data_IF_672265543780
#
_entry.id   IF_672265543780
#
_cell.length_a   1.000
_cell.length_b   1.000
_cell.length_c   1.000
_cell.angle_alpha   90.00
_cell.angle_beta   90.00
_cell.angle_gamma   90.00
#
_symmetry.space_group_name_H-M   'P 1'
#
loop_
_entity.id
_entity.type
_entity.pdbx_description
1 polymer ?
#
# COMPACT_ATOMS: atom_id res chain seq x y z
N UNK A 1 14.68 14.02 3.23
CA UNK A 1 13.31 14.46 2.28
C UNK A 1 12.31 14.80 3.54
N UNK A 2 12.04 14.79 4.75
CA UNK A 2 11.34 15.59 5.27
C UNK A 2 11.51 16.71 5.60
N UNK A 3 12.47 17.20 5.64
CA UNK A 3 13.15 18.56 5.96
C UNK A 3 13.10 19.35 4.87
N UNK A 4 13.03 19.10 3.21
CA UNK A 4 12.20 19.53 2.25
C UNK A 4 10.49 19.49 2.14
N UNK A 5 9.90 18.16 2.74
CA UNK A 5 9.16 18.62 2.65
C UNK A 5 7.98 19.75 3.92
N UNK A 6 8.80 19.62 5.09
CA UNK A 6 8.26 20.92 6.13
C UNK A 6 8.77 21.92 5.45
N UNK A 7 10.12 22.24 4.72
CA UNK A 7 10.32 23.66 4.32
C UNK A 7 9.16 23.73 3.33
N UNK A 8 8.83 23.34 2.56
CA UNK A 8 7.62 23.04 1.23
C UNK A 8 6.13 23.44 1.59
N UNK A 9 5.81 22.61 3.20
CA UNK A 9 4.49 22.80 3.51
C UNK A 9 4.36 24.37 4.50
N UNK A 10 5.92 24.92 4.75
CA UNK A 10 5.74 26.02 5.54
C UNK A 10 5.69 27.33 4.43
N UNK A 11 6.38 27.37 3.00
CA UNK A 11 6.16 27.91 1.82
C UNK A 11 4.47 27.91 1.78
N UNK A 12 4.22 26.62 0.98
CA UNK A 12 2.49 27.09 0.84
C UNK A 12 1.73 27.22 1.82
N UNK A 13 1.59 27.15 3.15
CA UNK A 13 0.86 27.70 4.32
C UNK A 13 1.19 29.90 4.35
N UNK A 14 2.43 29.84 4.03
CA UNK A 14 2.84 31.55 3.63
C UNK A 14 1.30 31.89 2.36
N UNK A 15 1.55 30.91 1.59
CA UNK A 15 0.58 31.80 0.28
C UNK A 15 -0.47 30.88 0.26
N UNK A 16 -1.23 30.56 1.34
CA UNK A 16 -2.42 30.39 1.98
C UNK A 16 -3.15 29.23 0.52
N UNK A 17 -1.77 28.38 -0.16
CA UNK A 17 -2.34 26.85 -0.98
C UNK A 17 -2.59 25.67 -0.27
N UNK A 18 -3.83 25.49 -0.01
CA UNK A 18 -4.18 24.36 0.83
C UNK A 18 -3.96 23.15 0.15
N UNK A 19 -4.26 23.01 -1.11
CA UNK A 19 -4.25 21.56 -1.91
C UNK A 19 -2.71 21.17 -2.16
N UNK A 20 -1.71 22.12 -2.31
CA UNK A 20 -0.46 21.90 -1.63
C UNK A 20 -0.20 21.11 -0.35
N UNK A 21 -0.76 21.90 0.68
CA UNK A 21 -0.21 21.56 1.91
C UNK A 21 -1.07 20.50 2.21
N UNK A 22 -2.15 19.58 1.71
CA UNK A 22 -2.42 18.40 1.78
C UNK A 22 -1.41 17.58 1.13
N UNK A 23 -1.26 17.82 -0.06
CA UNK A 23 0.16 16.84 -1.23
C UNK A 23 1.04 16.47 -0.07
N UNK A 24 1.19 17.70 0.58
CA UNK A 24 2.45 17.23 1.61
C UNK A 24 2.27 16.67 2.47
N UNK A 25 1.30 16.67 2.92
CA UNK A 25 1.14 15.77 4.15
C UNK A 25 1.04 14.22 3.59
N UNK A 26 0.19 14.27 2.43
CA UNK A 26 0.15 12.78 2.05
C UNK A 26 1.67 12.19 1.92
N UNK A 27 2.44 12.79 1.41
CA UNK A 27 3.92 12.26 1.38
C UNK A 27 4.64 12.44 2.58
N UNK A 28 4.20 13.35 3.25
CA UNK A 28 5.00 13.01 4.84
C UNK A 28 4.00 11.54 5.57
N UNK A 29 3.07 11.38 5.12
CA UNK A 29 2.10 10.44 5.53
C UNK A 29 3.13 9.13 5.13
N UNK A 30 3.08 8.80 3.85
CA UNK A 30 3.51 8.36 2.99
C UNK A 30 5.18 7.62 3.66
N UNK A 31 5.84 8.56 3.72
CA UNK A 31 7.15 8.72 4.23
C UNK A 31 7.17 8.08 5.36
N UNK A 32 6.56 8.14 6.50
CA UNK A 32 6.79 7.83 7.84
C UNK A 32 6.14 6.29 7.37
N UNK A 33 4.64 6.03 6.98
CA UNK A 33 4.37 4.70 6.89
C UNK A 33 5.49 3.75 6.30
N UNK A 34 6.30 4.33 5.38
CA UNK A 34 7.57 3.25 4.87
C UNK A 34 8.59 3.29 5.71
N UNK A 35 8.42 3.89 7.00
CA UNK A 35 9.65 3.81 8.11
C UNK A 35 9.05 3.37 9.19
N UNK A 36 7.79 2.36 8.91
CA UNK A 36 7.13 1.65 10.35
C UNK A 36 6.45 2.32 11.27
N UNK A 37 6.41 3.71 10.74
CA UNK A 37 6.13 4.91 11.89
C UNK A 37 4.70 5.16 12.17
N UNK A 38 3.72 3.57 12.08
CA UNK A 38 2.46 4.14 11.93
C UNK A 38 1.65 5.20 12.10
N UNK A 39 1.31 5.52 13.46
CA UNK A 39 1.35 6.66 14.53
C UNK A 39 1.54 8.03 13.99
N UNK A 40 2.51 7.94 13.41
CA UNK A 40 3.03 9.57 12.97
C UNK A 40 2.26 9.47 11.32
N UNK A 41 2.50 8.47 10.63
CA UNK A 41 1.78 8.47 9.16
C UNK A 41 0.55 8.57 9.68
N UNK A 42 -0.39 8.43 10.67
CA UNK A 42 -1.63 8.07 10.52
C UNK A 42 -2.11 9.45 10.92
N UNK A 43 -1.08 10.41 11.80
CA UNK A 43 -1.57 11.81 11.88
C UNK A 43 -1.48 12.56 10.77
N UNK A 44 -1.01 12.20 9.58
CA UNK A 44 -0.87 12.98 8.43
C UNK A 44 -2.15 12.54 7.70
N UNK A 45 -2.00 11.11 7.34
CA UNK A 45 -3.24 11.04 6.51
C UNK A 45 -4.76 10.98 6.74
N UNK A 46 -4.78 11.09 8.25
CA UNK A 46 -6.33 11.08 8.77
C UNK A 46 -6.86 12.64 8.13
N UNK A 47 -6.00 13.47 8.85
CA UNK A 47 -6.23 14.80 7.72
C UNK A 47 -6.90 15.02 6.04
N UNK A 48 -5.57 14.50 5.49
CA UNK A 48 -5.32 14.19 4.14
C UNK A 48 -7.22 13.50 3.50
N UNK A 49 -7.35 12.50 4.46
CA UNK A 49 -8.57 11.33 3.90
C UNK A 49 -10.07 12.30 4.26
N UNK A 50 -10.04 12.83 5.15
CA UNK A 50 -10.69 14.04 5.68
C UNK A 50 -11.22 14.85 4.73
N UNK A 51 -9.94 15.91 4.36
CA UNK A 51 -10.02 17.11 3.81
C UNK A 51 -10.16 16.60 1.87
N UNK A 52 -9.64 15.68 1.42
CA UNK A 52 -9.33 15.39 0.31
C UNK A 52 -10.38 14.10 0.09
N UNK A 53 -11.64 13.38 -0.28
CA UNK A 53 -11.73 11.70 0.51
C UNK A 53 -11.84 11.21 -0.67
N UNK A 54 -11.58 11.51 -2.12
CA UNK A 54 -10.88 11.50 -2.81
C UNK A 54 -9.86 10.60 -3.19
N UNK A 55 -8.64 11.09 -2.32
CA UNK A 55 -7.23 10.52 -2.65
C UNK A 55 -7.24 8.92 -2.48
N UNK A 56 -7.81 7.96 -3.11
CA UNK A 56 -7.54 6.55 -3.08
C UNK A 56 -6.45 6.10 -2.44
N UNK A 57 -5.28 6.80 -2.75
CA UNK A 57 -3.84 6.04 -2.05
C UNK A 57 -4.08 6.85 -0.80
N UNK A 58 -4.27 7.78 -0.01
CA UNK A 58 -4.25 8.61 1.12
C UNK A 58 -5.04 7.20 1.87
N UNK A 59 -5.92 6.65 1.25
CA UNK A 59 -7.50 6.01 1.62
C UNK A 59 -6.24 4.71 1.94
N UNK A 60 -5.60 3.97 0.94
CA UNK A 60 -4.97 2.71 1.10
C UNK A 60 -4.25 2.68 2.09
N UNK A 61 -2.98 3.99 2.30
CA UNK A 61 -1.96 3.70 3.08
C UNK A 61 -2.60 4.20 4.45
N UNK A 62 -3.34 4.77 4.89
CA UNK A 62 -4.33 4.80 5.99
C UNK A 62 -5.07 3.64 6.42
N UNK A 63 -5.50 2.84 5.45
CA UNK A 63 -5.91 1.69 5.94
C UNK A 63 -5.11 0.19 6.28
N UNK A 64 -3.66 0.23 5.39
CA UNK A 64 -2.41 -0.50 5.65
C UNK A 64 -2.28 -0.14 7.29
N UNK A 65 -1.72 1.28 7.40
CA UNK A 65 -1.20 1.57 8.81
C UNK A 65 -2.42 1.24 9.80
N UNK A 66 -3.67 1.53 10.21
CA UNK A 66 -4.35 0.70 10.71
C UNK A 66 -4.47 -1.11 11.09
N UNK A 67 -4.34 -1.70 10.02
CA UNK A 67 -3.66 -3.23 10.22
C UNK A 67 -2.92 -2.84 10.81
N UNK A 68 -1.62 -2.72 10.74
CA UNK A 68 -0.22 -2.56 11.12
C UNK A 68 -0.49 -2.57 12.90
N UNK A 69 -1.28 -1.74 13.20
CA UNK A 69 -1.31 -1.79 14.69
C UNK A 69 -2.31 -2.22 15.15
N UNK A 70 -3.01 -3.34 14.25
CA UNK A 70 -4.27 -4.27 15.07
C UNK A 70 -5.39 -3.78 14.79
N UNK A 71 -6.00 -2.79 14.67
CA UNK A 71 -7.33 -1.56 14.35
C UNK A 71 -8.05 -2.36 13.55
N UNK A 72 -8.13 -3.88 13.10
CA UNK A 72 -8.74 -4.42 11.67
C UNK A 72 -9.89 -3.83 11.10
N UNK A 73 -10.79 -3.20 12.17
CA UNK A 73 -12.15 -2.74 12.17
C UNK A 73 -11.71 -1.75 11.51
N UNK A 74 -11.35 -0.40 11.71
CA UNK A 74 -10.97 0.63 11.45
C UNK A 74 -10.35 0.62 9.77
N UNK A 75 -9.62 -0.43 9.70
CA UNK A 75 -8.86 -0.74 8.38
C UNK A 75 -9.75 -0.98 7.55
N UNK A 76 -10.75 -2.29 7.99
CA UNK A 76 -12.18 -2.93 7.21
C UNK A 76 -12.87 -1.59 6.23
N UNK A 77 -13.01 -0.71 7.40
CA UNK A 77 -14.09 0.07 7.02
C UNK A 77 -13.28 0.86 5.74
N UNK A 78 -11.94 1.64 6.03
CA UNK A 78 -11.62 2.47 4.95
C UNK A 78 -11.05 1.68 3.75
N UNK A 79 -10.68 0.45 3.68
CA UNK A 79 -10.42 -0.62 2.47
C UNK A 79 -11.98 -0.76 1.90
N UNK A 80 -12.94 -0.86 2.22
CA UNK A 80 -14.75 -0.77 1.77
C UNK A 80 -14.23 0.67 1.34
N UNK A 81 -14.04 1.58 1.73
CA UNK A 81 -13.99 3.14 1.29
C UNK A 81 -13.57 2.76 -0.13
N UNK A 82 -11.90 2.41 0.16
CA UNK A 82 -10.68 2.64 -0.60
C UNK A 82 -11.59 1.93 -2.30
N UNK A 83 -11.68 0.34 -1.96
CA UNK A 83 -12.78 -0.25 -3.10
C UNK A 83 -13.41 0.29 -3.75
N UNK A 84 -14.52 1.03 -3.11
CA UNK A 84 -15.67 1.62 -3.58
C UNK A 84 -15.10 3.07 -4.58
N UNK A 85 -14.55 3.71 -3.82
CA UNK A 85 -13.63 4.88 -5.14
C UNK A 85 -13.03 4.22 -6.44
N UNK A 86 -11.73 3.43 -6.00
CA UNK A 86 -11.27 2.90 -6.76
C UNK A 86 -12.12 2.12 -8.06
N UNK A 87 -12.68 1.77 -7.59
CA UNK A 87 -13.69 1.20 -8.58
C UNK A 87 -14.73 2.21 -9.49
N UNK A 88 -14.95 3.10 -8.74
CA UNK A 88 -15.68 4.17 -9.43
C UNK A 88 -15.14 5.10 -10.38
N UNK A 89 -13.65 5.42 -9.85
CA UNK A 89 -12.24 6.10 -10.53
C UNK A 89 -11.65 4.86 -11.90
N UNK A 90 -11.79 4.13 -12.04
CA UNK A 90 -11.89 2.95 -12.66
C UNK A 90 -10.37 2.76 -12.68
N UNK A 91 -9.69 2.88 -11.12
CA UNK A 91 -8.31 2.45 -11.06
C UNK A 91 -7.92 1.51 -10.58
N UNK A 92 -7.84 0.33 -11.89
CA UNK A 92 -7.54 -1.35 -11.52
C UNK A 92 -6.33 -1.91 -10.48
N UNK A 93 -5.04 -0.59 -10.60
CA UNK A 93 -4.00 -1.31 -9.44
C UNK A 93 -4.56 -1.05 -8.12
N UNK A 94 -5.05 -0.62 -8.19
CA UNK A 94 -5.43 -0.22 -6.87
C UNK A 94 -7.06 -0.59 -6.17
N UNK A 95 -8.02 -1.15 -6.91
CA UNK A 95 -8.35 -2.50 -7.25
C UNK A 95 -8.04 -3.81 -6.02
N UNK A 96 -6.68 -4.17 -7.41
CA UNK A 96 -6.49 -5.70 -6.96
C UNK A 96 -4.84 -5.06 -5.07
N UNK A 97 -4.84 -4.05 -4.85
CA UNK A 97 -3.93 -3.59 -3.67
C UNK A 97 -5.43 -3.34 -2.72
N UNK A 98 -6.70 -3.26 -2.82
CA UNK A 98 -7.50 -3.10 -1.91
C UNK A 98 -7.77 -4.36 -1.59
N UNK A 99 -8.16 -5.48 -2.60
CA UNK A 99 -8.19 -6.96 -2.59
C UNK A 99 -7.39 -7.67 -1.36
N UNK A 100 -5.87 -7.40 -2.34
CA UNK A 100 -4.93 -8.35 -1.27
C UNK A 100 -4.85 -7.80 0.36
N UNK A 101 -5.27 -6.44 0.44
CA UNK A 101 -4.77 -5.92 1.99
C UNK A 101 -6.31 -6.26 2.43
N UNK A 102 -7.84 -6.77 1.67
CA UNK A 102 -8.70 -6.99 2.65
C UNK A 102 -8.80 -8.38 2.96
N UNK A 103 -7.90 -9.07 2.38
CA UNK A 103 -7.67 -11.05 2.41
C UNK A 103 -6.71 -10.89 3.57
N UNK A 104 -5.73 -9.57 3.74
CA UNK A 104 -4.84 -9.21 5.11
C UNK A 104 -5.67 -9.40 6.31
N UNK A 105 -6.64 -8.63 6.25
CA UNK A 105 -6.89 -7.61 7.33
C UNK A 105 -8.26 -8.82 7.93
N UNK A 106 -8.58 -9.53 6.82
CA UNK A 106 -9.72 -10.84 7.58
C UNK A 106 -8.93 -11.80 7.80
N UNK A 107 -7.83 -11.88 8.25
CA UNK A 107 -6.78 -13.16 8.32
C UNK A 107 -7.28 -14.52 7.41
N UNK A 108 -7.49 -14.08 6.32
CA UNK A 108 -8.07 -15.08 5.36
C UNK A 108 -6.41 -15.81 5.40
N UNK A 109 -6.59 -17.48 5.00
CA UNK A 109 -6.12 -18.48 4.94
C UNK A 109 -5.16 -18.53 3.89
N UNK A 110 -3.51 -18.71 3.52
CA UNK A 110 -3.13 -18.17 2.42
C UNK A 110 -3.52 -18.84 1.00
N UNK A 111 -4.48 -19.70 0.95
CA UNK A 111 -4.90 -20.52 -0.39
C UNK A 111 -6.07 -18.87 -0.81
N UNK A 112 -6.65 -18.41 -0.01
CA UNK A 112 -7.67 -17.53 -0.47
C UNK A 112 -6.57 -15.95 -0.45
N UNK A 113 -5.83 -15.89 0.51
CA UNK A 113 -4.58 -15.02 -0.29
C UNK A 113 -4.66 -15.00 -1.46
N UNK A 114 -3.87 -15.89 -1.82
CA UNK A 114 -3.23 -16.44 -3.24
C UNK A 114 -3.53 -16.21 -4.26
N UNK A 115 -5.62 -16.21 -4.27
CA UNK A 115 -6.26 -15.74 -5.56
C UNK A 115 -6.24 -14.54 -5.93
N UNK A 116 -6.14 -13.69 -4.32
CA UNK A 116 -6.05 -12.34 -4.32
C UNK A 116 -5.17 -11.99 -5.29
N UNK A 117 -3.44 -12.84 -4.71
CA UNK A 117 -2.35 -12.26 -4.93
C UNK A 117 -2.30 -12.19 -6.25
N UNK A 118 -2.63 -13.35 -6.89
CA UNK A 118 -2.49 -13.75 -8.44
C UNK A 118 -3.36 -12.82 -9.42
N UNK A 119 -4.31 -12.80 -8.84
CA UNK A 119 -5.01 -11.72 -9.64
C UNK A 119 -3.92 -10.39 -10.06
N UNK A 120 -3.79 -9.96 -9.15
CA UNK A 120 -2.97 -8.93 -8.69
C UNK A 120 -1.49 -8.35 -9.84
N UNK A 121 -1.01 -9.62 -9.58
CA UNK A 121 0.12 -10.03 -10.19
C UNK A 121 -0.40 -9.78 -11.56
N UNK A 122 -1.02 -10.56 -12.34
CA UNK A 122 -1.88 -10.78 -13.52
C UNK A 122 -1.58 -8.82 -14.35
N UNK A 123 -2.08 -8.24 -13.17
CA UNK A 123 -2.21 -6.40 -13.64
C UNK A 123 -0.67 -5.61 -13.28
N UNK A 124 0.02 -6.63 -12.33
CA UNK A 124 1.12 -5.65 -12.00
C UNK A 124 2.43 -6.10 -12.85
N UNK A 125 2.44 -7.70 -13.44
CA UNK A 125 3.47 -7.80 -14.41
C UNK A 125 3.14 -7.05 -15.59
N UNK A 126 2.00 -6.65 -16.17
CA UNK A 126 1.37 -6.07 -17.14
C UNK A 126 2.12 -4.41 -17.55
N UNK A 127 1.80 -3.82 -15.93
CA UNK A 127 2.48 -2.60 -15.39
C UNK A 127 4.02 -2.38 -15.57
N UNK A 128 4.55 -3.37 -15.48
CA UNK A 128 5.89 -3.55 -14.86
C UNK A 128 6.25 -3.06 -13.70
N UNK A 129 5.42 -3.13 -12.82
CA UNK A 129 5.29 -3.25 -11.19
C UNK A 129 5.72 -4.17 -10.19
N UNK A 130 7.30 -4.59 -10.49
CA UNK A 130 7.91 -5.34 -9.75
C UNK A 130 8.20 -5.05 -8.27
N UNK A 131 7.97 -4.01 -7.58
CA UNK A 131 7.96 -3.48 -6.49
C UNK A 131 6.77 -4.43 -5.89
N UNK A 132 5.40 -4.78 -6.37
CA UNK A 132 4.47 -4.96 -5.32
C UNK A 132 4.07 -6.53 -5.72
N UNK A 133 4.73 -6.93 -7.24
CA UNK A 133 4.85 -8.42 -6.77
C UNK A 133 5.84 -8.94 -5.70
N UNK A 134 6.65 -7.97 -6.15
CA UNK A 134 7.89 -8.54 -4.99
C UNK A 134 7.23 -8.17 -2.91
N UNK A 135 6.49 -7.54 -2.73
CA UNK A 135 6.04 -7.25 -1.88
C UNK A 135 4.82 -8.08 -1.68
N UNK A 136 3.79 -8.70 -2.77
CA UNK A 136 2.75 -9.21 -2.09
C UNK A 136 3.40 -11.29 -2.84
N UNK A 137 4.31 -11.52 -3.29
CA UNK A 137 4.83 -12.82 -2.92
C UNK A 137 5.16 -12.90 -1.79
N UNK A 138 5.87 -11.89 -1.15
CA UNK A 138 6.64 -12.11 -0.10
C UNK A 138 5.90 -12.36 1.69
N UNK A 139 4.68 -11.49 1.14
CA UNK A 139 3.72 -11.48 2.21
C UNK A 139 3.12 -12.99 2.37
N UNK A 140 2.87 -13.47 0.85
CA UNK A 140 2.44 -15.11 0.80
C UNK A 140 3.06 -16.08 1.28
N UNK A 141 4.36 -15.88 0.60
CA UNK A 141 5.20 -16.99 1.06
C UNK A 141 5.46 -17.14 2.76
N UNK A 142 5.38 -15.97 3.57
CA UNK A 142 5.20 -15.97 4.87
C UNK A 142 4.09 -16.41 5.25
N UNK A 143 2.74 -16.27 4.39
CA UNK A 143 1.38 -16.66 5.14
C UNK A 143 1.89 -18.51 5.06
N UNK A 144 2.62 -18.68 3.89
CA UNK A 144 2.24 -20.37 3.38
C UNK A 144 3.34 -20.95 4.52
N UNK A 145 4.52 -20.06 4.96
CA UNK A 145 5.33 -20.21 6.05
C UNK A 145 4.54 -20.79 7.31
N UNK A 146 3.43 -20.07 7.86
CA UNK A 146 2.70 -20.08 9.04
C UNK A 146 2.13 -21.23 9.52
N UNK A 147 1.29 -21.36 7.56
CA UNK A 147 0.61 -22.31 7.65
C UNK A 147 1.07 -23.90 7.55
N UNK A 148 2.94 -24.32 7.59
CA UNK A 148 3.51 -25.13 7.58
C UNK A 148 3.45 -25.62 6.18
N UNK A 149 3.17 -24.48 4.92
CA UNK A 149 2.96 -24.97 3.55
C UNK A 149 4.22 -25.12 2.92
N UNK A 150 5.58 -25.30 3.44
CA UNK A 150 7.16 -24.76 2.96
C UNK A 150 7.59 -24.91 1.79
N UNK A 151 6.31 -25.57 0.70
CA UNK A 151 7.15 -25.81 -0.54
C UNK A 151 6.39 -24.76 -1.23
N UNK A 152 4.97 -24.47 -1.20
CA UNK A 152 4.70 -23.30 -1.33
C UNK A 152 5.28 -21.73 -1.18
N UNK A 153 5.42 -21.97 0.36
CA UNK A 153 6.07 -20.81 1.26
C UNK A 153 7.91 -20.54 0.28
N UNK A 154 8.42 -21.68 -0.31
CA UNK A 154 9.69 -21.84 -0.92
C UNK A 154 9.76 -21.18 -2.20
N UNK A 155 8.58 -21.73 -2.62
CA UNK A 155 7.78 -20.91 -4.44
C UNK A 155 7.53 -19.85 -4.34
N UNK A 156 7.00 -19.40 -3.32
CA UNK A 156 6.93 -17.76 -3.57
C UNK A 156 7.76 -16.80 -3.08
N UNK A 157 8.90 -17.10 -2.12
CA UNK A 157 9.84 -16.30 -1.91
C UNK A 157 11.12 -16.63 -2.96
N UNK A 158 11.09 -17.79 -3.99
CA UNK A 158 11.72 -17.57 -5.21
C UNK A 158 10.88 -16.23 -6.10
N UNK A 159 9.96 -16.51 -6.42
CA UNK A 159 9.01 -15.47 -7.02
C UNK A 159 9.15 -14.39 -6.66
N UNK A 160 9.62 -13.81 -5.56
CA UNK A 160 9.34 -12.68 -4.74
C UNK A 160 11.15 -12.50 -5.01
N UNK A 161 11.97 -12.99 -5.07
CA UNK A 161 13.59 -12.55 -5.46
C UNK A 161 13.54 -12.62 -6.99
N UNK A 162 12.65 -12.97 -7.76
CA UNK A 162 13.31 -12.98 -9.02
C UNK A 162 12.17 -11.89 -9.40
N UNK A 163 11.47 -11.19 -8.82
CA UNK A 163 10.69 -9.63 -8.89
C UNK A 163 11.80 -8.71 -8.52
N UNK A 164 12.42 -9.14 -7.07
CA UNK A 164 13.51 -7.87 -6.67
C UNK A 164 14.20 -7.95 -7.82
N UNK A 165 15.32 -8.76 -8.32
CA UNK A 165 16.13 -8.41 -9.41
C UNK A 165 15.55 -7.96 -10.87
N UNK A 166 14.25 -8.24 -10.74
CA UNK A 166 14.00 -7.44 -12.34
C UNK A 166 13.81 -5.70 -11.90
N UNK A 167 13.28 -5.76 -10.34
CA UNK A 167 13.11 -4.43 -9.61
C UNK A 167 14.55 -3.63 -10.05
N UNK A 168 15.28 -4.05 -9.47
CA UNK A 168 16.97 -3.82 -9.64
C UNK A 168 17.50 -3.37 -10.83
N UNK A 169 17.25 -3.98 -11.66
CA UNK A 169 17.64 -4.33 -13.15
C UNK A 169 16.65 -2.67 -13.89
N UNK A 170 15.35 -2.65 -13.32
CA UNK A 170 14.94 -1.83 -13.76
C UNK A 170 15.21 -0.12 -13.63
N UNK A 171 15.58 -0.10 -12.03
CA UNK A 171 15.89 0.95 -11.60
C UNK A 171 17.27 1.46 -12.01
N UNK A 172 18.11 0.70 -12.36
CA UNK A 172 19.56 0.88 -12.79
C UNK A 172 19.52 1.46 -14.40
N UNK A 173 18.55 1.47 -14.88
CA UNK A 173 18.07 1.78 -16.36
C UNK A 173 17.48 3.55 -16.20
N UNK A 174 17.45 3.93 -15.04
CA UNK A 174 16.87 5.56 -14.64
C UNK A 174 18.27 6.20 -13.90
#
# INVERSE_FOLDING_TARGET
AEEHFISAMDTFQKENLEYNILIVRHNLGFMYATQNLSEVALRYLSEVNQKLPSDYKAVFIEAREHYKLGEYEIAQELIKKGLQLSTQLGIEGYIHHFNILEKINLHSCANDLEKAVLEGISYFEREELYEYINEYTEKLAVQFYKEDNHLKASYYFYEASKASEKNFKKGALK
#
